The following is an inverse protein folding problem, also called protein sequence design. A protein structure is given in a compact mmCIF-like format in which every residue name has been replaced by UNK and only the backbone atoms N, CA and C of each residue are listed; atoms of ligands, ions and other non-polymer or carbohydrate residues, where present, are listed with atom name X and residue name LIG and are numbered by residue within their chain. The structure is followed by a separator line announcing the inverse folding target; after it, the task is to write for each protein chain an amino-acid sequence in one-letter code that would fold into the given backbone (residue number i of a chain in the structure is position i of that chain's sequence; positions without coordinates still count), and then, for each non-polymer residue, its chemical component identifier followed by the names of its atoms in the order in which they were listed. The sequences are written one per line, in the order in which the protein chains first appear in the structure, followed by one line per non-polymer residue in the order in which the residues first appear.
data_IF_724966950848
#
_entry.id   IF_724966950848
#
_cell.length_a   1.000
_cell.length_b   1.000
_cell.length_c   1.000
_cell.angle_alpha   90.00
_cell.angle_beta   90.00
_cell.angle_gamma   90.00
#
_symmetry.space_group_name_H-M   'P 1'
#
loop_
_entity.id
_entity.type
_entity.pdbx_description
1 polymer ?
#
# COMPACT_ATOMS: atom_id res chain seq x y z
N UNK A 1 -9.76 10.52 17.13
CA UNK A 1 -9.05 11.21 17.93
C UNK A 1 -7.85 11.68 16.87
N UNK A 2 -7.33 13.07 17.77
CA UNK A 2 -6.45 13.88 17.21
C UNK A 2 -5.09 13.45 17.97
N UNK A 3 -3.96 12.98 17.29
CA UNK A 3 -3.03 13.05 17.86
C UNK A 3 -2.17 14.26 17.53
N UNK A 4 -1.34 14.81 18.44
CA UNK A 4 -0.79 15.67 18.52
C UNK A 4 0.56 15.71 18.39
N UNK A 5 1.15 14.06 18.43
CA UNK A 5 2.66 13.61 18.53
C UNK A 5 2.29 12.38 17.59
N UNK A 6 3.52 12.17 17.08
CA UNK A 6 4.01 10.62 16.39
C UNK A 6 4.42 9.43 18.00
N UNK A 7 3.75 8.46 17.91
CA UNK A 7 4.30 7.71 18.98
C UNK A 7 5.21 6.47 18.72
N UNK A 8 5.78 6.97 17.22
CA UNK A 8 6.70 6.01 16.47
C UNK A 8 6.27 4.52 16.68
N UNK A 9 4.63 4.92 15.89
CA UNK A 9 3.93 3.70 15.18
C UNK A 9 3.13 4.06 14.02
N UNK A 10 2.83 3.30 13.37
CA UNK A 10 2.44 3.49 12.14
C UNK A 10 0.78 2.29 12.29
N UNK A 11 -0.44 3.51 11.65
CA UNK A 11 -1.84 2.76 12.43
C UNK A 11 -2.11 1.89 10.59
N UNK A 12 -2.93 0.80 10.93
CA UNK A 12 -3.92 0.00 10.03
C UNK A 12 -4.51 -0.43 9.94
N UNK A 13 -5.76 0.12 9.12
CA UNK A 13 -7.29 0.07 9.49
C UNK A 13 -7.59 -1.27 8.65
N UNK A 14 -8.10 -2.63 8.87
CA UNK A 14 -8.12 -3.91 8.36
C UNK A 14 -9.66 -4.14 7.97
N UNK A 15 -9.70 -4.33 6.84
CA UNK A 15 -11.40 -5.05 6.31
C UNK A 15 -10.82 -6.48 6.00
N UNK A 16 -11.68 -7.30 8.01
CA UNK A 16 -11.27 -8.65 8.27
C UNK A 16 -12.05 -9.26 7.59
N UNK A 17 -13.44 -8.97 7.10
CA UNK A 17 -15.00 -10.06 6.86
C UNK A 17 -14.36 -10.91 5.75
N UNK A 18 -13.47 -10.52 4.76
CA UNK A 18 -13.29 -12.18 3.99
C UNK A 18 -11.59 -11.52 3.53
N UNK A 19 -11.01 -12.24 2.82
CA UNK A 19 -9.83 -12.51 1.92
C UNK A 19 -10.44 -12.47 0.66
N UNK A 20 -9.94 -11.68 -0.05
CA UNK A 20 -10.31 -11.34 -1.63
C UNK A 20 -8.52 -11.72 -2.75
N UNK A 21 -9.08 -12.69 -3.51
CA UNK A 21 -8.07 -12.73 -4.39
C UNK A 21 -8.35 -12.26 -5.80
N UNK A 22 -8.98 -12.11 -6.61
CA UNK A 22 -8.97 -11.40 -7.68
C UNK A 22 -10.22 -10.47 -7.64
N UNK A 23 -9.50 -9.03 -7.84
CA UNK A 23 -10.80 -8.06 -7.61
C UNK A 23 -10.24 -7.05 -8.32
N UNK A 24 -11.60 -5.86 -8.57
CA UNK A 24 -11.13 -3.96 -8.43
C UNK A 24 -11.87 -3.44 -7.51
N UNK A 25 -10.19 -2.62 -6.83
CA UNK A 25 -10.47 -1.95 -5.81
C UNK A 25 -10.63 -0.39 -6.21
N UNK A 26 -11.32 0.70 -5.82
CA UNK A 26 -11.66 1.85 -6.37
C UNK A 26 -11.96 2.67 -5.06
N UNK A 27 -10.67 3.86 -4.76
CA UNK A 27 -11.28 4.53 -3.57
C UNK A 27 -10.73 6.01 -3.83
N UNK A 28 -11.40 6.89 -3.30
CA UNK A 28 -10.35 8.40 -3.30
C UNK A 28 -10.03 8.51 -1.96
N UNK A 29 -8.54 9.22 -2.14
CA UNK A 29 -7.66 9.83 -0.60
C UNK A 29 -7.89 11.19 -1.43
N UNK A 30 -7.44 11.81 0.06
CA UNK A 30 -6.75 13.21 0.19
C UNK A 30 -6.07 13.53 1.32
N UNK A 31 -4.86 13.83 1.69
CA UNK A 31 -4.16 13.91 2.95
C UNK A 31 -4.46 15.52 3.18
N UNK A 32 -5.34 16.05 4.39
CA UNK A 32 -5.59 17.17 5.50
C UNK A 32 -4.65 17.55 6.69
N UNK A 33 -4.98 18.64 6.99
CA UNK A 33 -4.26 19.01 8.18
C UNK A 33 -2.47 18.83 8.07
N UNK A 34 -1.76 18.36 9.20
CA UNK A 34 -0.61 18.89 9.13
C UNK A 34 0.38 17.64 9.64
N UNK A 35 1.41 17.56 9.25
CA UNK A 35 2.12 16.50 9.65
C UNK A 35 2.39 16.39 11.07
N UNK A 36 2.13 15.11 12.03
CA UNK A 36 2.27 15.18 12.84
C UNK A 36 4.01 15.54 13.45
N UNK A 37 3.60 15.83 14.67
CA UNK A 37 5.53 16.54 15.21
C UNK A 37 5.99 15.67 15.63
N UNK A 38 7.56 14.87 15.36
CA UNK A 38 8.25 13.77 15.75
C UNK A 38 8.06 12.74 14.41
N UNK A 39 7.06 12.69 13.36
CA UNK A 39 6.70 11.69 12.51
C UNK A 39 8.21 11.88 11.93
N UNK A 40 8.46 10.65 11.30
CA UNK A 40 9.49 10.42 10.23
C UNK A 40 9.34 11.50 8.84
N UNK A 41 10.24 12.29 8.29
CA UNK A 41 9.68 13.26 6.83
C UNK A 41 9.79 12.28 5.87
N UNK A 42 10.48 11.26 5.73
CA UNK A 42 9.60 10.65 4.67
C UNK A 42 8.06 10.30 4.87
N UNK A 43 7.23 10.46 6.06
CA UNK A 43 6.25 9.86 5.60
C UNK A 43 4.79 11.21 5.75
N UNK A 44 5.32 12.55 5.44
CA UNK A 44 4.99 13.87 5.02
C UNK A 44 4.07 13.10 3.56
N UNK A 45 2.69 13.33 3.83
CA UNK A 45 1.80 13.03 2.90
C UNK A 45 2.28 11.52 2.62
N UNK A 46 2.30 10.93 3.08
CA UNK A 46 2.40 9.23 2.75
C UNK A 46 1.36 8.13 3.34
N UNK A 47 0.88 7.67 3.02
CA UNK A 47 -0.27 6.40 3.09
C UNK A 47 -0.36 5.62 2.31
N UNK A 48 -0.89 4.14 2.37
CA UNK A 48 -0.71 3.57 1.44
C UNK A 48 -2.24 2.45 1.55
N UNK A 49 -2.29 1.72 0.44
CA UNK A 49 -3.26 0.53 0.54
C UNK A 49 -2.49 -0.77 0.67
N UNK A 50 -3.25 -1.68 1.62
CA UNK A 50 -2.00 -2.77 1.31
C UNK A 50 -3.09 -3.76 0.97
N UNK A 51 -2.48 -4.43 -0.09
CA UNK A 51 -2.56 -5.71 -0.97
C UNK A 51 -2.70 -6.84 -0.42
N UNK A 52 -2.77 -8.03 -0.35
CA UNK A 52 -3.08 -9.02 0.04
C UNK A 52 -2.21 -9.53 1.82
N UNK A 53 -3.05 -8.42 2.36
CA UNK A 53 -2.40 -8.34 3.72
C UNK A 53 -2.20 -9.78 4.70
N UNK A 54 -1.00 -9.97 5.36
CA UNK A 54 -1.53 -11.27 6.11
C UNK A 54 -2.96 -10.69 7.00
N UNK A 55 -3.01 -11.91 7.91
CA UNK A 55 -4.09 -11.46 9.13
C UNK A 55 -3.81 -10.88 10.05
N UNK A 56 -4.40 -10.03 10.53
CA UNK A 56 -4.18 -9.00 11.20
C UNK A 56 -3.63 -9.78 13.34
N UNK A 57 -4.39 -10.81 13.18
CA UNK A 57 -4.08 -11.94 14.19
C UNK A 57 -2.71 -12.25 14.53
N UNK A 58 -1.91 -12.23 13.17
CA UNK A 58 -0.30 -13.20 13.46
C UNK A 58 0.37 -11.79 13.02
N UNK A 59 -0.18 -10.66 13.55
CA UNK A 59 1.16 -9.29 13.28
C UNK A 59 1.31 -9.56 14.59
N UNK A 60 3.06 -9.24 14.93
CA UNK A 60 3.33 -8.95 16.29
C UNK A 60 3.31 -7.65 16.93
N UNK A 61 3.48 -7.57 17.98
CA UNK A 61 2.93 -6.25 18.55
C UNK A 61 4.42 -4.88 18.20
N UNK A 62 5.66 -5.37 17.59
CA UNK A 62 6.72 -4.69 17.34
C UNK A 62 6.61 -4.78 15.76
N UNK A 63 5.93 -4.98 15.26
CA UNK A 63 5.59 -5.28 13.57
C UNK A 63 5.21 -3.92 13.06
N UNK A 64 5.80 -2.68 12.42
CA UNK A 64 5.34 -1.30 11.41
C UNK A 64 3.89 -1.88 10.71
N UNK A 65 4.33 -2.64 9.57
CA UNK A 65 3.75 -2.94 8.41
C UNK A 65 3.30 -4.28 8.55
N UNK A 66 2.06 -4.71 8.18
CA UNK A 66 1.67 -5.87 7.44
C UNK A 66 2.48 -6.79 6.76
N UNK A 67 2.80 -7.63 6.55
CA UNK A 67 3.26 -8.48 5.05
C UNK A 67 2.16 -8.04 4.14
N UNK A 68 2.58 -7.76 2.98
CA UNK A 68 1.62 -6.83 1.95
C UNK A 68 2.32 -6.33 0.61
N UNK A 69 1.45 -6.35 -0.44
CA UNK A 69 2.08 -5.80 -1.50
C UNK A 69 1.23 -3.93 -1.19
N UNK A 70 2.18 -2.95 -0.95
CA UNK A 70 1.17 -1.63 -0.76
C UNK A 70 1.12 -0.47 -2.29
N UNK A 71 -0.06 -0.49 -2.17
CA UNK A 71 -0.45 0.75 -3.13
C UNK A 71 0.35 2.05 -2.35
N UNK A 72 1.53 2.82 -2.69
CA UNK A 72 1.85 3.62 -2.05
C UNK A 72 1.27 5.03 -2.14
N UNK A 73 0.64 5.74 -1.67
CA UNK A 73 -0.32 6.84 -2.22
C UNK A 73 0.94 8.47 -1.30
N UNK A 74 0.97 8.80 -2.64
CA UNK A 74 1.71 10.20 -2.09
C UNK A 74 1.16 11.54 -2.50
N UNK A 75 1.17 12.24 -1.47
CA UNK A 75 0.87 13.93 -2.16
C UNK A 75 1.93 14.51 -2.82
N UNK A 76 2.04 15.57 -2.83
CA UNK A 76 2.75 16.62 -3.68
C UNK A 76 3.33 17.59 -2.79
N UNK A 77 4.76 18.00 -2.46
CA UNK A 77 5.31 18.71 -1.15
C UNK A 77 5.38 20.15 -2.37
N UNK A 78 4.37 20.75 -3.46
CA UNK A 78 4.56 22.02 -3.79
C UNK A 78 5.86 22.23 -5.15
N UNK A 79 6.98 21.45 -5.25
CA UNK A 79 7.97 21.22 -6.22
C UNK A 79 8.01 19.55 -6.05
N UNK A 80 9.14 19.08 -7.37
CA UNK A 80 9.64 18.23 -7.37
C UNK A 80 8.71 16.66 -7.72
N UNK A 81 9.19 15.83 -8.14
CA UNK A 81 8.55 14.48 -8.72
C UNK A 81 8.36 13.97 -7.80
N UNK A 82 6.76 13.27 -7.35
CA UNK A 82 6.65 12.58 -6.31
C UNK A 82 5.78 12.12 -6.93
N UNK A 83 5.82 11.17 -7.30
CA UNK A 83 4.42 10.23 -8.49
C UNK A 83 3.51 9.24 -6.93
N UNK A 84 2.42 8.78 -7.20
CA UNK A 84 1.40 8.65 -6.32
C UNK A 84 1.17 6.94 -6.55
N UNK A 85 0.42 5.87 -5.88
CA UNK A 85 0.25 4.85 -6.72
C UNK A 85 1.71 3.68 -7.04
N UNK A 86 2.81 4.55 -6.25
CA UNK A 86 4.16 3.57 -6.32
C UNK A 86 3.82 1.79 -5.97
N UNK A 87 4.44 1.28 -5.80
CA UNK A 87 4.87 -0.22 -5.35
C UNK A 87 5.54 0.25 -3.78
N UNK A 88 5.17 -0.69 -3.08
CA UNK A 88 6.39 -0.71 -1.79
C UNK A 88 6.43 -2.79 -1.54
N UNK A 89 7.46 -2.71 -0.71
CA UNK A 89 6.46 -4.31 -0.45
C UNK A 89 6.99 -4.88 1.03
N UNK A 90 6.67 -4.86 1.94
CA UNK A 90 6.82 -5.34 3.44
C UNK A 90 6.78 -6.32 3.44
N UNK A 91 7.60 -6.99 3.86
CA UNK A 91 7.65 -8.17 3.86
C UNK A 91 7.34 -9.28 2.75
N UNK A 92 7.25 -8.56 1.45
CA UNK A 92 7.23 -9.47 0.17
C UNK A 92 8.24 -8.79 -0.69
N UNK A 93 8.35 -9.92 -1.83
CA UNK A 93 9.19 -9.57 -3.04
C UNK A 93 7.85 -9.44 -4.18
N UNK A 94 8.20 -8.74 -5.15
CA UNK A 94 7.56 -8.79 -6.39
C UNK A 94 8.18 -8.75 -7.62
N UNK A 95 7.85 -9.04 -9.09
CA UNK A 95 8.67 -9.00 -9.96
C UNK A 95 8.08 -7.93 -10.78
N UNK A 96 8.85 -7.18 -11.46
CA UNK A 96 8.67 -6.18 -12.63
C UNK A 96 9.45 -6.32 -13.51
N UNK A 97 9.15 -6.44 -14.96
CA UNK A 97 10.04 -7.03 -16.23
C UNK A 97 10.14 -8.60 -16.15
N UNK A 98 9.58 -9.23 -15.25
CA UNK A 98 9.89 -10.33 -15.30
C UNK A 98 10.99 -10.42 -14.43
N UNK A 99 11.24 -10.16 -13.69
CA UNK A 99 12.80 -9.68 -12.58
C UNK A 99 12.47 -9.55 -11.41
N UNK A 100 13.07 -10.26 -10.29
CA UNK A 100 12.54 -9.57 -8.97
C UNK A 100 12.85 -7.98 -8.92
N UNK A 101 12.19 -7.08 -8.41
CA UNK A 101 12.50 -5.95 -7.86
C UNK A 101 13.11 -5.53 -6.95
N UNK A 102 14.57 -5.14 -7.07
CA UNK A 102 15.38 -5.03 -5.96
C UNK A 102 15.14 -3.84 -5.25
N UNK A 103 14.21 -3.23 -5.20
CA UNK A 103 13.75 -1.76 -4.31
C UNK A 103 13.01 -1.89 -3.42
N UNK A 104 12.90 -1.90 -2.06
CA UNK A 104 12.09 -1.54 -1.44
C UNK A 104 10.69 -1.34 -2.21
N UNK A 105 10.87 0.13 -2.76
CA UNK A 105 9.14 1.05 -3.00
C UNK A 105 9.91 1.34 -4.49
N UNK A 106 8.88 1.51 -5.42
CA UNK A 106 9.23 1.51 -6.75
C UNK A 106 8.33 2.72 -7.35
N UNK A 107 8.90 3.88 -8.13
CA UNK A 107 7.85 4.66 -8.11
C UNK A 107 7.27 4.53 -9.89
N UNK A 108 5.73 4.44 -9.58
CA UNK A 108 5.06 4.57 -11.04
C UNK A 108 5.31 5.51 -11.74
N UNK A 109 4.71 5.35 -13.17
CA UNK A 109 4.46 6.48 -13.94
C UNK A 109 3.50 7.49 -13.68
N UNK A 110 2.91 7.34 -12.55
CA UNK A 110 1.75 8.59 -12.22
C UNK A 110 2.47 10.28 -12.37
N UNK A 111 1.48 11.22 -12.55
CA UNK A 111 1.69 12.33 -12.13
C UNK A 111 1.89 12.78 -10.62
N UNK A 112 2.50 13.97 -10.07
CA UNK A 112 2.25 14.54 -8.95
C UNK A 112 1.39 15.41 -8.86
N UNK A 113 0.46 15.11 -7.31
CA UNK A 113 -0.13 15.89 -7.23
C UNK A 113 -0.03 16.64 -5.95
N UNK A 114 0.03 17.83 -6.48
CA UNK A 114 0.81 18.66 -5.53
C UNK A 114 -0.44 19.85 -4.35
N UNK A 115 -1.81 19.73 -5.00
CA UNK A 115 -2.20 20.40 -4.71
C UNK A 115 -3.55 19.14 -3.26
N UNK A 116 -4.32 19.41 -2.14
CA UNK A 116 -4.48 19.13 -1.37
C UNK A 116 -6.59 18.51 -1.93
N UNK A 117 -6.50 18.10 -2.90
CA UNK A 117 -7.65 17.54 -3.73
C UNK A 117 -7.85 16.11 -3.89
N UNK A 118 -8.90 15.99 -3.81
CA UNK A 118 -9.44 14.10 -3.85
C UNK A 118 -8.78 13.61 -4.85
N UNK A 119 -7.83 12.08 -4.63
CA UNK A 119 -7.34 11.91 -5.78
C UNK A 119 -7.73 10.54 -5.86
N UNK A 120 -8.20 10.07 -7.42
CA UNK A 120 -8.71 8.46 -7.49
C UNK A 120 -7.77 8.06 -7.65
N UNK A 121 -7.72 6.49 -6.95
CA UNK A 121 -6.94 5.67 -7.25
C UNK A 121 -7.78 3.72 -7.41
N UNK A 122 -7.15 3.66 -8.37
CA UNK A 122 -7.59 2.02 -8.68
C UNK A 122 -6.88 1.07 -8.50
N UNK A 123 -7.19 -0.47 -7.67
CA UNK A 123 -6.61 -1.25 -8.42
C UNK A 123 -7.06 -2.45 -9.05
N UNK A 124 -6.02 -3.20 -10.35
CA UNK A 124 -7.37 -4.30 -10.55
C UNK A 124 -6.22 -5.31 -10.45
N UNK A 125 -6.99 -6.39 -9.48
CA UNK A 125 -6.13 -7.59 -8.73
C UNK A 125 -6.04 -9.19 -9.73
N UNK A 126 -5.52 -9.74 -9.93
CA UNK A 126 -5.53 -10.84 -10.40
C UNK A 126 -4.54 -11.83 -9.53
N UNK A 127 -4.83 -12.04 -8.59
CA UNK A 127 -4.40 -13.06 -7.35
C UNK A 127 -2.57 -12.77 -7.58
N UNK A 128 -1.86 -13.39 -7.11
CA UNK A 128 -0.43 -13.42 -7.05
C UNK A 128 0.11 -12.99 -8.68
N UNK A 129 -0.96 -13.19 -9.46
CA UNK A 129 -0.24 -13.67 -11.14
C UNK A 129 -0.35 -12.06 -11.83
N UNK A 130 -0.96 -10.57 -11.58
CA UNK A 130 -0.67 -9.39 -11.98
C UNK A 130 -1.57 -8.43 -11.39
N UNK A 131 -0.96 -7.57 -10.74
CA UNK A 131 -1.70 -6.62 -10.30
C UNK A 131 -1.61 -5.01 -11.42
N UNK A 132 -2.01 -4.50 -11.26
CA UNK A 132 -2.27 -2.97 -12.20
C UNK A 132 -2.79 -2.12 -11.14
N UNK A 133 -1.66 -1.06 -10.91
CA UNK A 133 -2.28 0.01 -10.11
C UNK A 133 -2.75 1.81 -11.45
N UNK A 134 -3.61 1.68 -11.19
CA UNK A 134 -4.70 2.97 -11.91
C UNK A 134 -4.86 4.02 -11.59
N UNK A 135 -4.20 5.15 -12.22
CA UNK A 135 -4.38 6.81 -11.84
C UNK A 135 -5.02 7.45 -13.17
N UNK A 136 -6.26 8.03 -13.24
CA UNK A 136 -7.02 9.00 -14.30
C UNK A 136 -7.37 7.71 -15.42
N UNK A 137 -8.13 6.45 -14.84
CA UNK A 137 -7.77 6.02 -16.22
C UNK A 137 -6.62 5.37 -16.63
N UNK A 138 -5.15 6.00 -16.70
CA UNK A 138 -4.11 4.94 -16.93
C UNK A 138 -3.21 4.21 -15.81
N UNK A 139 -3.29 2.71 -16.80
CA UNK A 139 -2.27 1.73 -15.73
C UNK A 139 -0.68 2.35 -15.50
N UNK A 140 -0.50 2.90 -14.13
CA UNK A 140 0.52 3.61 -13.96
C UNK A 140 1.87 2.44 -13.69
N UNK A 141 1.70 1.49 -12.86
CA UNK A 141 2.16 0.64 -12.87
C UNK A 141 1.90 -1.09 -12.78
N UNK A 142 2.60 -1.87 -13.11
CA UNK A 142 1.99 -3.51 -13.54
C UNK A 142 3.39 -4.38 -12.66
N UNK A 143 3.26 -4.98 -12.09
CA UNK A 143 4.15 -6.59 -11.18
C UNK A 143 3.47 -7.78 -11.48
N UNK A 144 4.08 -9.04 -11.01
CA UNK A 144 3.63 -10.02 -11.33
C UNK A 144 4.07 -10.27 -9.77
N UNK A 145 3.79 -12.10 -9.22
CA UNK A 145 4.83 -13.17 -8.78
C UNK A 145 4.80 -12.64 -7.14
N UNK A 146 3.87 -11.86 -6.52
CA UNK A 146 3.60 -11.18 -5.12
C UNK A 146 4.10 -12.86 -4.52
N UNK A 147 4.84 -12.86 -3.21
CA UNK A 147 5.31 -13.48 -2.90
C UNK A 147 6.20 -13.10 -0.94
N UNK A 148 6.04 -13.60 -0.11
CA UNK A 148 7.15 -13.37 1.13
C UNK A 148 7.94 -13.54 0.85
N UNK A 149 8.65 -12.36 1.30
CA UNK A 149 9.96 -12.16 1.37
C UNK A 149 10.98 -10.82 1.27
N UNK A 150 12.04 -10.26 0.63
CA UNK A 150 12.37 -9.18 1.00
C UNK A 150 12.99 -8.98 2.25
N UNK A 151 12.86 -7.77 2.44
CA UNK A 151 12.96 -6.43 3.94
C UNK A 151 11.95 -6.83 4.74
N UNK A 152 12.16 -7.04 6.17
CA UNK A 152 10.99 -6.72 6.91
C UNK A 152 10.42 -8.24 7.24
N UNK A 153 10.60 -9.37 6.78
CA UNK A 153 9.65 -10.91 6.97
C UNK A 153 9.93 -10.66 8.53
N UNK A 154 8.80 -10.92 9.30
CA UNK A 154 8.91 -11.07 10.49
C UNK A 154 9.26 -12.45 10.95
N UNK A 155 9.70 -12.67 12.42
CA UNK A 155 10.01 -13.95 12.53
C UNK A 155 9.18 -15.13 12.66
N UNK A 156 8.13 -14.84 12.88
CA UNK A 156 6.69 -15.95 12.55
C UNK A 156 6.40 -16.41 11.21
N UNK A 157 6.72 -15.65 9.84
CA UNK A 157 6.83 -15.80 8.63
C UNK A 157 8.37 -16.35 8.05
N UNK A 158 9.30 -16.68 8.61
CA UNK A 158 10.33 -16.91 8.01
C UNK A 158 10.72 -18.49 7.06
N UNK A 159 9.61 -19.11 7.55
CA UNK A 159 9.67 -20.44 6.79
C UNK A 159 8.95 -20.58 5.69
N UNK A 160 8.28 -19.36 5.19
CA UNK A 160 7.65 -19.07 4.72
C UNK A 160 7.74 -18.50 3.17
N UNK A 161 9.20 -18.19 3.44
CA UNK A 161 10.04 -17.33 2.72
C UNK A 161 9.63 -17.80 1.24
N UNK A 162 9.38 -17.38 0.19
CA UNK A 162 8.83 -17.50 -1.41
C UNK A 162 7.80 -18.37 -1.74
N UNK A 163 6.78 -18.23 -0.54
CA UNK A 163 5.18 -18.45 -0.65
C UNK A 163 4.59 -17.54 -1.37
N UNK A 164 3.92 -17.96 -2.61
CA UNK A 164 2.88 -16.96 -3.10
C UNK A 164 1.66 -16.44 -2.20
N UNK A 165 1.86 -15.08 -2.16
CA UNK A 165 0.67 -14.26 -1.91
C UNK A 165 -0.56 -14.51 -2.93
N UNK A 166 -1.37 -15.38 -2.92
CA UNK A 166 -2.75 -15.74 -3.80
C UNK A 166 -3.27 -14.64 -3.73
N UNK A 167 -4.31 -14.75 -2.43
CA UNK A 167 -5.40 -13.80 -1.15
C UNK A 167 -4.77 -13.22 -0.28
N UNK A 168 -5.50 -12.37 0.05
CA UNK A 168 -5.31 -11.89 1.85
C UNK A 168 -6.37 -10.65 1.90
N UNK A 169 -6.17 -10.33 3.29
CA UNK A 169 -7.14 -9.11 3.75
C UNK A 169 -6.72 -7.88 3.18
N UNK A 170 -7.32 -6.51 3.21
CA UNK A 170 -7.17 -5.14 2.64
C UNK A 170 -6.93 -4.80 4.02
N UNK A 171 -6.03 -3.16 3.85
CA UNK A 171 -5.94 -2.67 4.79
C UNK A 171 -5.53 -1.27 4.15
N UNK A 172 -5.90 0.12 4.62
CA UNK A 172 -5.44 0.99 4.65
C UNK A 172 -4.38 1.64 5.88
N UNK A 173 -3.35 2.52 5.42
CA UNK A 173 -2.07 2.97 5.96
C UNK A 173 -2.29 4.21 6.86
N UNK A 174 -1.93 4.95 8.15
CA UNK A 174 -1.97 6.18 8.64
C UNK A 174 -0.31 6.03 8.76
N UNK A 175 0.49 6.86 8.17
CA UNK A 175 1.89 6.84 8.74
C UNK A 175 2.24 8.59 8.99
N UNK A 176 1.63 8.95 10.12
CA UNK A 176 1.73 10.28 11.15
C UNK A 176 1.77 11.38 9.81
N UNK A 177 0.88 11.31 8.73
CA UNK A 177 0.12 12.78 7.79
C UNK A 177 -1.13 12.71 7.89
N UNK A 178 -2.30 13.34 8.54
CA UNK A 178 -3.65 12.95 8.40
C UNK A 178 -3.95 12.83 6.77
N UNK A 179 -4.93 11.30 6.68
CA UNK A 179 -5.27 11.20 5.73
C UNK A 179 -7.13 10.95 5.26
N UNK A 180 -7.78 11.09 4.46
CA UNK A 180 -9.00 10.95 4.30
C UNK A 180 -9.47 9.86 3.45
N UNK A 181 -10.00 8.84 3.61
CA UNK A 181 -10.55 8.40 2.31
C UNK A 181 -12.62 8.05 2.08
N UNK A 182 -12.50 7.86 0.68
CA UNK A 182 -14.05 8.23 0.47
C UNK A 182 -14.51 7.27 -0.79
N UNK A 183 -15.47 6.60 -1.00
CA UNK A 183 -15.76 6.37 -1.93
C UNK A 183 -15.21 4.73 -2.24
N UNK A 184 -14.93 4.40 -1.28
CA UNK A 184 -14.12 2.78 -1.30
C UNK A 184 -15.47 1.91 -2.33
N UNK A 185 -14.70 1.57 -2.97
CA UNK A 185 -15.46 0.27 -3.77
C UNK A 185 -15.15 -0.93 -3.99
N UNK A 186 -15.08 -2.42 -3.63
CA UNK A 186 -14.53 -3.25 -4.26
C UNK A 186 -15.64 -4.21 -5.44
N UNK A 187 -15.17 -4.59 -6.43
CA UNK A 187 -15.42 -5.74 -6.99
C UNK A 187 -15.01 -6.94 -7.36
N UNK A 188 -15.71 -7.93 -7.08
CA UNK A 188 -14.91 -9.31 -7.06
C UNK A 188 -14.76 -9.52 -8.67
N UNK A 189 -13.26 -9.90 -9.43
CA UNK A 189 -13.89 -10.87 -10.53
C UNK A 189 -13.58 -11.94 -10.52
N UNK A 190 -13.92 -13.18 -11.62
CA UNK A 190 -13.78 -14.22 -12.27
C UNK A 190 -12.50 -14.54 -12.53
N UNK A 191 -12.35 -15.77 -11.83
CA UNK A 191 -10.84 -16.20 -12.42
C UNK A 191 -10.45 -16.25 -13.79
#
# INVERSE_FOLDING_TARGET
ENYDSFDDRFGHIFFTKKKYKNYHLSLEYKFSGVHLKGAPGWSIKNSGIMLHCQNPETMLIEQDFPISAEVQLLGGLGKDKRPTANICTPGTDVDIDSTIAKSHCINSTSKTYHHDDWVKVEVIVFSNKIIHHVIDNDTVLSYTNIRIGGNKVPNNFLDKIGMPLKDGYISLQSEGHPVEFRNIKIKTLLD
#
